data_IF_391946396007
#
_entry.id   IF_391946396007
#
_cell.length_a   1.000
_cell.length_b   1.000
_cell.length_c   1.000
_cell.angle_alpha   90.00
_cell.angle_beta   90.00
_cell.angle_gamma   90.00
#
_symmetry.space_group_name_H-M   'P 1'
#
loop_
_entity.id
_entity.type
_entity.pdbx_description
1 polymer ?
#
# COMPACT_ATOMS: atom_id res chain seq x y z
N UNK A 1 -30.09 -12.68 52.67
CA UNK A 1 -28.38 -12.01 51.85
C UNK A 1 -29.09 -11.59 51.04
N UNK A 2 -28.64 -10.22 50.52
CA UNK A 2 -29.13 -9.29 49.38
C UNK A 2 -27.57 -9.17 49.05
N UNK A 3 -27.54 -9.11 47.89
CA UNK A 3 -26.55 -8.82 46.84
C UNK A 3 -26.57 -7.42 46.53
N UNK A 4 -25.59 -7.01 45.95
CA UNK A 4 -25.01 -5.34 45.76
C UNK A 4 -25.66 -5.50 44.20
N UNK A 5 -26.61 -4.76 43.78
CA UNK A 5 -26.90 -4.18 42.08
C UNK A 5 -24.81 -3.37 41.47
N UNK A 6 -24.72 -4.17 40.82
CA UNK A 6 -23.44 -3.56 40.01
C UNK A 6 -24.24 -2.64 39.28
N UNK A 7 -23.87 -0.80 39.28
CA UNK A 7 -24.32 -0.03 38.18
C UNK A 7 -23.14 -0.37 37.13
N UNK A 8 -23.18 -0.42 35.91
CA UNK A 8 -22.41 0.22 34.83
C UNK A 8 -22.24 1.50 34.70
N UNK A 9 -20.84 1.82 35.06
CA UNK A 9 -20.31 3.38 35.15
C UNK A 9 -20.63 3.82 33.73
N UNK A 10 -21.33 5.14 33.43
CA UNK A 10 -21.27 5.49 32.12
C UNK A 10 -20.03 5.85 31.46
N UNK A 11 -19.71 5.48 30.36
CA UNK A 11 -18.61 6.03 29.39
C UNK A 11 -18.79 7.75 29.96
N UNK A 12 -16.97 8.28 30.09
CA UNK A 12 -16.79 9.57 30.39
C UNK A 12 -17.04 10.32 28.79
N UNK A 13 -17.71 10.88 28.42
CA UNK A 13 -18.06 11.94 27.87
C UNK A 13 -17.04 13.21 27.70
N UNK A 14 -15.69 12.56 26.94
CA UNK A 14 -14.89 14.41 26.57
C UNK A 14 -15.70 15.13 26.10
N UNK A 15 -14.98 16.37 26.52
CA UNK A 15 -15.48 17.60 25.80
C UNK A 15 -15.59 17.82 24.01
N UNK A 16 -16.88 17.79 23.81
CA UNK A 16 -17.28 17.78 21.90
C UNK A 16 -16.64 18.89 21.74
N UNK A 17 -16.17 18.33 20.82
CA UNK A 17 -15.11 19.02 19.97
C UNK A 17 -16.21 20.46 19.30
N UNK A 18 -15.88 21.96 19.12
CA UNK A 18 -16.68 22.50 18.79
C UNK A 18 -16.99 22.85 17.15
N UNK A 19 -17.66 23.26 16.77
CA UNK A 19 -18.50 23.14 15.49
C UNK A 19 -17.17 23.76 14.39
N UNK A 20 -17.19 22.82 13.21
CA UNK A 20 -15.61 23.22 12.53
C UNK A 20 -16.13 24.26 11.54
N UNK A 21 -14.98 24.67 11.42
CA UNK A 21 -14.80 26.32 10.92
C UNK A 21 -14.89 25.80 9.26
N UNK A 22 -14.44 27.01 8.30
CA UNK A 22 -14.18 26.87 6.87
C UNK A 22 -12.66 26.25 7.12
N UNK A 23 -12.45 24.67 6.38
CA UNK A 23 -11.17 24.19 6.63
C UNK A 23 -10.85 23.67 7.39
N UNK A 24 -11.37 23.52 7.95
CA UNK A 24 -11.72 22.39 9.02
C UNK A 24 -11.82 21.33 8.63
N UNK A 25 -12.88 20.85 7.84
CA UNK A 25 -13.56 19.71 7.23
C UNK A 25 -12.37 18.73 6.41
N UNK A 26 -11.24 19.74 5.47
CA UNK A 26 -10.56 18.73 4.56
C UNK A 26 -9.44 18.28 6.03
N UNK A 27 -8.91 18.58 6.66
CA UNK A 27 -7.60 18.62 7.94
C UNK A 27 -8.89 17.38 8.77
N UNK A 28 -10.29 16.96 9.37
CA UNK A 28 -10.73 16.09 9.92
C UNK A 28 -10.86 14.92 9.06
N UNK A 29 -10.72 15.24 7.58
CA UNK A 29 -10.99 14.23 6.81
C UNK A 29 -9.97 13.33 7.00
N UNK A 30 -8.84 14.15 6.79
CA UNK A 30 -7.16 13.17 6.86
C UNK A 30 -6.96 12.87 8.64
N UNK A 31 -7.54 13.75 9.82
CA UNK A 31 -7.52 12.81 11.02
C UNK A 31 -7.96 11.33 10.82
N UNK A 32 -9.21 11.31 10.27
CA UNK A 32 -10.02 10.24 10.05
C UNK A 32 -9.45 8.88 9.17
N UNK A 33 -8.44 9.35 8.15
CA UNK A 33 -7.97 8.85 7.62
C UNK A 33 -6.82 8.26 8.50
N UNK A 34 -5.77 9.27 8.97
CA UNK A 34 -4.55 8.58 9.64
C UNK A 34 -4.56 7.84 10.78
N UNK A 35 -5.67 7.82 11.29
CA UNK A 35 -6.55 6.85 12.62
C UNK A 35 -6.81 5.49 12.52
N UNK A 36 -7.68 5.39 11.16
CA UNK A 36 -7.93 4.18 10.34
C UNK A 36 -6.68 3.81 10.01
N UNK A 37 -5.44 4.36 9.38
CA UNK A 37 -4.23 3.46 8.75
C UNK A 37 -3.79 2.99 10.38
N UNK A 38 -3.51 4.01 11.08
CA UNK A 38 -2.90 3.49 12.81
C UNK A 38 -3.75 2.26 13.17
N UNK A 39 -4.97 2.12 12.98
CA UNK A 39 -5.74 1.03 13.58
C UNK A 39 -5.50 -0.15 12.89
N UNK A 40 -5.74 0.20 11.80
CA UNK A 40 -5.45 -0.81 10.63
C UNK A 40 -3.78 -1.77 10.88
N UNK A 41 -2.80 -0.71 10.97
CA UNK A 41 -1.46 -1.24 11.35
C UNK A 41 -1.31 -1.87 12.33
N UNK A 42 -2.29 -1.32 13.51
CA UNK A 42 -2.32 -1.99 14.95
C UNK A 42 -2.51 -3.50 15.00
N UNK A 43 -3.98 -3.46 14.45
CA UNK A 43 -4.42 -4.78 14.43
C UNK A 43 -4.27 -6.06 13.32
N UNK A 44 -3.77 -5.47 12.44
CA UNK A 44 -3.29 -6.09 11.14
C UNK A 44 -4.69 -6.48 10.82
N UNK A 45 -6.04 -6.22 10.87
CA UNK A 45 -7.23 -6.96 10.15
C UNK A 45 -8.04 -5.77 9.64
N UNK A 46 -8.75 -5.79 8.88
CA UNK A 46 -9.74 -4.87 8.42
C UNK A 46 -11.13 -4.81 9.71
N UNK A 47 -11.27 -6.39 9.63
CA UNK A 47 -12.35 -6.48 10.46
C UNK A 47 -12.13 -6.28 11.89
N UNK A 48 -11.57 -6.13 12.48
CA UNK A 48 -11.42 -5.87 14.12
C UNK A 48 -11.14 -3.94 14.06
N UNK A 49 -11.33 -3.35 12.84
CA UNK A 49 -11.34 -1.77 12.49
C UNK A 49 -12.90 -1.26 12.33
N UNK A 50 -12.99 -0.59 13.46
CA UNK A 50 -14.96 0.22 13.44
C UNK A 50 -14.94 1.47 12.88
N UNK A 51 -15.71 1.71 12.68
CA UNK A 51 -16.01 3.36 12.55
C UNK A 51 -16.02 4.01 14.08
N UNK A 52 -17.00 3.24 14.90
CA UNK A 52 -16.67 3.86 16.05
C UNK A 52 -15.46 4.04 16.77
N UNK A 53 -14.47 2.86 16.82
CA UNK A 53 -13.14 2.79 17.12
C UNK A 53 -12.21 4.18 16.53
N UNK A 54 -12.77 4.39 15.44
CA UNK A 54 -11.73 5.46 14.16
C UNK A 54 -12.16 6.92 15.05
N UNK A 55 -13.94 6.99 15.05
CA UNK A 55 -14.53 7.96 15.79
C UNK A 55 -13.58 8.39 17.26
N UNK A 56 -13.76 7.76 18.24
CA UNK A 56 -12.94 7.72 19.32
C UNK A 56 -11.54 8.13 19.48
N UNK A 57 -10.83 7.64 18.17
CA UNK A 57 -9.47 7.84 18.05
C UNK A 57 -9.03 9.39 17.69
N UNK A 58 -10.01 10.07 17.16
CA UNK A 58 -9.67 11.15 16.49
C UNK A 58 -11.04 12.14 17.49
N UNK A 59 -11.54 11.73 18.56
CA UNK A 59 -12.44 12.30 19.19
C UNK A 59 -13.35 13.10 18.63
N UNK A 60 -14.10 12.41 17.48
CA UNK A 60 -15.48 13.06 16.77
C UNK A 60 -16.64 11.38 17.45
N UNK A 61 -17.73 12.07 16.71
CA UNK A 61 -18.99 11.07 16.99
C UNK A 61 -18.95 10.19 15.79
N UNK A 62 -19.63 9.36 15.71
CA UNK A 62 -19.33 8.24 14.47
C UNK A 62 -20.48 8.99 13.43
N UNK A 63 -21.43 9.92 13.76
CA UNK A 63 -22.12 10.40 12.69
C UNK A 63 -21.07 11.46 11.90
N UNK A 64 -20.15 11.96 12.48
CA UNK A 64 -19.41 12.73 11.65
C UNK A 64 -18.44 12.55 11.39
N UNK A 65 -17.80 11.31 11.36
CA UNK A 65 -17.25 10.12 10.68
C UNK A 65 -17.98 9.93 9.25
N UNK A 66 -18.98 9.46 9.15
CA UNK A 66 -19.85 9.11 7.88
C UNK A 66 -20.45 10.65 7.36
N UNK A 67 -20.00 11.79 6.98
CA UNK A 67 -20.37 13.11 7.03
C UNK A 67 -19.03 12.78 6.40
N UNK A 68 -18.34 12.75 5.78
CA UNK A 68 -16.61 12.55 5.29
C UNK A 68 -16.80 10.97 4.33
N UNK A 69 -16.91 9.84 4.87
CA UNK A 69 -16.75 8.58 4.25
C UNK A 69 -18.14 7.94 4.58
N UNK A 70 -19.53 7.33 3.57
CA UNK A 70 -20.25 6.87 3.86
C UNK A 70 -20.25 5.32 4.21
N UNK A 71 -19.54 5.03 3.93
CA UNK A 71 -19.04 3.22 4.45
C UNK A 71 -17.45 3.31 5.40
N UNK A 72 -17.66 2.50 5.61
CA UNK A 72 -16.05 2.31 6.13
C UNK A 72 -14.95 1.56 5.29
N UNK A 73 -15.62 0.75 4.29
CA UNK A 73 -14.92 0.30 2.95
C UNK A 73 -14.62 1.65 1.99
N UNK A 74 -15.20 2.61 2.17
CA UNK A 74 -14.81 4.26 1.47
C UNK A 74 -13.67 4.32 2.07
N UNK A 75 -13.57 4.43 3.50
CA UNK A 75 -12.31 4.94 4.15
C UNK A 75 -11.13 4.10 4.04
N UNK A 76 -11.20 2.56 4.22
CA UNK A 76 -10.48 1.46 4.09
C UNK A 76 -9.92 1.84 2.83
N UNK A 77 -10.33 1.97 1.12
CA UNK A 77 -10.38 2.38 0.20
C UNK A 77 -8.78 4.27 0.11
N UNK A 78 -9.39 4.74 0.80
CA UNK A 78 -8.99 5.85 0.67
C UNK A 78 -7.31 5.75 1.70
N UNK A 79 -6.95 5.04 2.82
CA UNK A 79 -6.12 4.59 3.11
C UNK A 79 -5.19 4.00 2.08
N UNK A 80 -5.65 2.73 1.57
CA UNK A 80 -5.15 2.19 0.41
C UNK A 80 -4.24 3.38 -0.63
N UNK A 81 -5.22 3.84 -1.15
CA UNK A 81 -4.78 4.92 -1.66
C UNK A 81 -3.85 5.93 -1.63
N UNK A 82 -3.92 5.81 -0.41
CA UNK A 82 -2.75 6.74 0.65
C UNK A 82 -1.63 5.61 0.50
N UNK A 83 -1.71 4.59 0.40
CA UNK A 83 -0.74 3.44 1.28
C UNK A 83 0.28 3.36 -0.70
N UNK A 84 -0.44 3.46 -1.59
CA UNK A 84 -0.23 3.47 -3.03
C UNK A 84 0.69 4.21 -3.49
N UNK A 85 0.70 5.59 -2.64
CA UNK A 85 1.14 6.82 -2.92
C UNK A 85 2.10 6.88 -2.53
N UNK A 86 2.18 6.53 -1.22
CA UNK A 86 3.80 6.34 -0.70
C UNK A 86 4.69 5.47 -1.25
N UNK A 87 3.95 4.25 -1.62
CA UNK A 87 5.00 3.33 -2.35
C UNK A 87 5.62 3.28 -3.43
N UNK A 88 4.57 4.31 -4.17
CA UNK A 88 5.07 4.71 -5.55
C UNK A 88 6.00 5.45 -5.49
N UNK A 89 6.08 6.60 -4.34
CA UNK A 89 6.81 8.13 -4.29
C UNK A 89 8.16 7.23 -4.15
N UNK A 90 8.22 6.38 -2.88
CA UNK A 90 9.54 5.60 -2.86
C UNK A 90 10.55 4.87 -4.10
N UNK A 91 9.58 4.00 -4.83
CA UNK A 91 9.71 3.20 -6.32
C UNK A 91 10.73 4.29 -7.18
N UNK A 92 9.82 5.42 -7.30
CA UNK A 92 10.68 6.65 -8.14
C UNK A 92 11.46 7.48 -7.56
N UNK A 93 12.06 7.22 -6.27
CA UNK A 93 13.02 7.95 -5.61
C UNK A 93 14.11 6.85 -5.60
N UNK A 94 13.83 5.70 -5.64
CA UNK A 94 14.53 4.75 -5.99
C UNK A 94 15.16 4.97 -7.40
N UNK A 95 14.65 4.56 -8.29
CA UNK A 95 14.79 4.62 -9.70
C UNK A 95 15.36 6.04 -10.27
N UNK A 96 15.31 7.48 -9.53
CA UNK A 96 16.12 8.39 -9.82
C UNK A 96 17.40 8.30 -9.55
N UNK A 97 17.82 7.47 -8.87
CA UNK A 97 19.67 7.27 -8.64
C UNK A 97 20.10 6.00 -9.77
N UNK A 98 19.44 5.90 -10.69
CA UNK A 98 19.67 4.93 -11.20
C UNK A 98 20.70 5.51 -12.26
N UNK A 99 21.92 4.71 -12.82
CA UNK A 99 22.40 5.34 -13.65
C UNK A 99 22.43 4.63 -15.23
N UNK A 100 21.90 3.40 -15.43
CA UNK A 100 21.30 2.97 -16.64
C UNK A 100 19.96 2.58 -16.40
N UNK A 101 19.21 1.87 -17.68
CA UNK A 101 18.01 1.19 -17.05
C UNK A 101 17.81 -0.33 -16.99
N UNK A 102 19.04 -0.89 -16.42
CA UNK A 102 19.17 -2.20 -16.27
C UNK A 102 18.90 -2.14 -14.48
N UNK A 103 19.86 -0.71 -13.71
CA UNK A 103 20.27 0.19 -12.62
C UNK A 103 18.99 0.64 -11.89
N UNK A 104 18.23 0.66 -13.37
CA UNK A 104 16.73 1.32 -12.62
C UNK A 104 15.76 0.13 -12.28
N UNK A 105 15.35 -0.57 -12.75
CA UNK A 105 14.70 -1.89 -12.96
C UNK A 105 15.50 -2.69 -11.25
N UNK A 106 16.42 -2.85 -11.30
CA UNK A 106 17.13 -3.38 -10.01
C UNK A 106 16.59 -2.43 -8.95
N UNK A 107 16.81 -1.36 -8.67
CA UNK A 107 16.46 -0.59 -7.58
C UNK A 107 15.10 -0.36 -7.10
N UNK A 108 14.09 -0.19 -8.41
CA UNK A 108 12.84 -0.31 -8.18
C UNK A 108 12.19 -2.07 -7.54
N UNK A 109 12.98 -2.69 -8.02
CA UNK A 109 12.77 -4.47 -7.13
C UNK A 109 13.24 -4.25 -5.60
N UNK A 110 14.25 -3.83 -5.51
CA UNK A 110 14.93 -3.68 -4.17
C UNK A 110 14.16 -2.64 -3.15
N UNK A 111 13.47 -1.68 -3.66
CA UNK A 111 12.88 -0.72 -3.08
C UNK A 111 11.09 -1.11 -2.65
N UNK A 112 10.90 -2.05 -3.41
CA UNK A 112 9.35 -2.67 -3.76
C UNK A 112 9.64 -3.71 -2.56
N UNK A 113 10.58 -4.57 -2.27
CA UNK A 113 10.76 -5.69 -1.73
C UNK A 113 11.30 -4.97 -0.25
N UNK A 114 11.80 -3.74 -0.20
CA UNK A 114 11.75 -3.24 1.08
C UNK A 114 10.87 -1.92 1.99
N UNK A 115 10.24 -1.84 0.90
CA UNK A 115 8.86 -1.02 1.13
C UNK A 115 7.92 -2.50 2.21
N UNK A 116 7.88 -3.25 1.23
CA UNK A 116 7.25 -4.71 2.01
C UNK A 116 6.88 -4.80 3.24
N UNK A 117 8.20 -5.35 3.40
CA UNK A 117 9.59 -5.68 4.76
C UNK A 117 9.18 -4.74 5.96
N UNK A 118 9.61 -3.57 5.27
CA UNK A 118 9.58 -2.01 6.33
C UNK A 118 7.62 -1.82 6.60
N UNK A 119 7.19 -2.28 6.13
CA UNK A 119 5.49 -1.60 6.04
C UNK A 119 4.21 -3.28 5.82
N UNK A 120 4.71 -3.90 6.32
CA UNK A 120 4.26 -5.12 6.21
C UNK A 120 2.40 -5.47 6.08
N UNK A 121 2.21 -4.58 7.28
CA UNK A 121 0.59 -4.34 7.56
C UNK A 121 0.04 -3.67 6.71
N UNK A 122 0.38 -2.40 5.78
CA UNK A 122 0.31 -1.40 4.65
C UNK A 122 0.17 -1.85 3.41
N UNK A 123 1.66 -3.01 3.52
CA UNK A 123 1.62 -4.11 2.31
C UNK A 123 0.22 -4.72 2.23
N UNK A 124 -0.20 -5.78 3.13
CA UNK A 124 -1.38 -6.61 3.62
C UNK A 124 -2.27 -5.82 2.99
N UNK A 125 -2.74 -4.89 3.36
CA UNK A 125 -3.80 -4.12 3.38
C UNK A 125 -3.74 -3.32 1.89
N UNK A 126 -2.81 -3.03 1.06
CA UNK A 126 -3.06 -2.79 -0.62
C UNK A 126 -2.92 -3.65 -1.35
N UNK A 127 -2.66 -5.31 -1.28
CA UNK A 127 -2.33 -6.37 -1.81
C UNK A 127 -3.50 -7.28 -1.76
N UNK A 128 -3.57 -7.70 -0.13
CA UNK A 128 -3.93 -9.11 -0.06
C UNK A 128 -5.32 -8.93 0.74
N UNK A 129 -5.85 -7.37 0.83
CA UNK A 129 -7.23 -7.25 1.22
C UNK A 129 -8.61 -7.05 -0.26
N UNK A 130 -9.28 -7.84 -0.01
CA UNK A 130 -10.15 -7.48 -1.00
C UNK A 130 -11.15 -6.56 -0.28
N UNK A 131 -11.67 -5.48 -0.96
CA UNK A 131 -12.49 -5.10 -0.52
C UNK A 131 -14.18 -5.13 -1.32
N UNK A 132 -15.14 -5.21 -0.77
CA UNK A 132 -16.27 -6.17 -0.89
C UNK A 132 -17.05 -5.02 -1.70
N UNK A 133 -16.59 -3.96 -2.32
CA UNK A 133 -17.35 -2.93 -3.07
C UNK A 133 -17.53 -2.87 -4.74
N UNK A 134 -18.15 -2.56 -4.57
CA UNK A 134 -19.03 -2.09 -6.33
C UNK A 134 -17.73 -1.61 -7.34
N UNK A 135 -17.76 -1.87 -8.31
CA UNK A 135 -16.92 -1.23 -9.44
C UNK A 135 -16.34 0.39 -9.22
N UNK A 136 -17.20 1.21 -9.12
CA UNK A 136 -16.91 2.32 -9.07
C UNK A 136 -16.30 3.21 -7.51
N UNK A 137 -16.30 2.85 -6.64
CA UNK A 137 -15.80 2.89 -5.22
C UNK A 137 -14.00 2.47 -5.28
N UNK A 138 -13.81 1.19 -6.15
CA UNK A 138 -12.44 0.60 -6.16
C UNK A 138 -11.57 1.82 -7.04
N UNK A 139 -12.25 2.76 -8.09
CA UNK A 139 -11.46 3.59 -9.01
C UNK A 139 -10.50 4.20 -8.36
N UNK A 140 -10.16 4.72 -7.19
CA UNK A 140 -9.19 5.69 -6.70
C UNK A 140 -8.03 4.44 -6.53
N UNK A 141 -8.05 3.37 -5.84
CA UNK A 141 -6.71 2.67 -5.25
C UNK A 141 -6.66 2.36 -6.84
N UNK A 142 -7.59 1.53 -7.03
CA UNK A 142 -6.99 1.29 -9.05
C UNK A 142 -6.16 2.27 -9.77
N UNK A 143 -6.70 3.40 -9.76
CA UNK A 143 -5.68 4.28 -9.90
C UNK A 143 -4.41 4.66 -9.74
N UNK A 144 -4.31 4.61 -8.66
CA UNK A 144 -3.20 4.69 -7.72
C UNK A 144 -2.29 3.52 -7.73
N UNK A 145 -2.48 1.72 -7.40
CA UNK A 145 -1.95 0.99 -7.79
C UNK A 145 -1.51 0.90 -9.84
N UNK A 146 -2.41 1.19 -10.38
CA UNK A 146 -2.12 1.12 -11.36
C UNK A 146 -1.02 2.39 -12.15
N UNK A 147 -1.38 3.54 -11.42
CA UNK A 147 0.31 4.54 -11.51
C UNK A 147 1.12 3.90 -11.09
N UNK A 148 1.79 3.48 -10.24
CA UNK A 148 2.91 2.65 -9.69
C UNK A 148 3.40 1.32 -10.82
N UNK A 149 2.37 0.84 -11.55
CA UNK A 149 2.37 0.11 -12.36
C UNK A 149 3.06 0.56 -13.92
N UNK A 150 2.20 1.50 -14.06
CA UNK A 150 2.23 2.18 -15.67
C UNK A 150 4.02 3.11 -15.32
N UNK A 151 4.43 3.31 -14.12
CA UNK A 151 5.85 3.92 -13.63
C UNK A 151 6.71 2.99 -14.22
N UNK A 152 6.59 1.50 -13.60
CA UNK A 152 7.59 0.16 -14.04
C UNK A 152 7.20 -0.17 -15.79
N UNK A 153 6.37 -0.18 -16.67
CA UNK A 153 5.75 -0.01 -17.72
C UNK A 153 6.60 1.18 -18.43
N UNK A 154 6.88 2.40 -17.92
CA UNK A 154 7.54 3.58 -18.96
C UNK A 154 8.83 3.24 -18.40
N UNK A 155 9.45 2.59 -17.41
CA UNK A 155 10.63 2.05 -17.23
C UNK A 155 11.24 1.19 -18.33
N UNK A 156 10.33 0.44 -18.66
CA UNK A 156 10.64 -0.77 -19.61
C UNK A 156 10.43 0.08 -20.74
N UNK A 157 9.92 0.74 -21.36
CA UNK A 157 9.90 1.58 -22.28
C UNK A 157 11.21 2.51 -22.51
N UNK A 158 11.55 3.29 -21.46
CA UNK A 158 12.69 3.83 -21.70
C UNK A 158 13.82 3.22 -21.52
N UNK A 159 14.21 1.87 -21.61
CA UNK A 159 14.78 0.85 -21.64
C UNK A 159 14.96 0.54 -23.37
N UNK A 160 14.34 0.28 -23.92
CA UNK A 160 13.68 -0.02 -25.16
C UNK A 160 14.31 0.86 -25.93
N UNK A 161 14.33 2.38 -25.77
CA UNK A 161 14.07 2.78 -26.68
C UNK A 161 15.28 3.77 -26.82
N UNK A 162 16.18 3.08 -25.20
CA UNK A 162 17.31 3.76 -25.13
C UNK A 162 18.17 2.77 -26.17
N UNK A 163 17.63 1.53 -26.36
CA UNK A 163 18.86 0.52 -26.71
C UNK A 163 19.76 -0.04 -25.60
N UNK A 164 18.92 -0.51 -24.65
CA UNK A 164 19.65 -1.27 -23.68
C UNK A 164 18.92 -2.90 -23.61
N UNK A 165 17.62 -2.22 -23.48
CA UNK A 165 16.77 -3.82 -23.94
C UNK A 165 16.27 -3.66 -25.49
N UNK A 166 15.88 -5.24 -25.18
CA UNK A 166 15.67 -5.84 -26.66
C UNK A 166 13.91 -4.91 -26.99
N UNK A 167 13.35 -4.91 -28.42
CA UNK A 167 11.94 -4.92 -28.61
C UNK A 167 10.80 -5.91 -27.93
N UNK A 168 10.57 -5.77 -27.03
CA UNK A 168 9.23 -6.45 -26.69
C UNK A 168 7.94 -5.70 -26.06
N UNK A 169 7.05 -6.14 -25.76
CA UNK A 169 6.12 -5.59 -25.25
C UNK A 169 5.81 -4.78 -23.86
N UNK A 170 6.19 -4.01 -23.01
CA UNK A 170 6.51 -3.34 -22.41
C UNK A 170 5.46 -3.90 -21.19
N UNK A 171 4.34 -3.62 -21.25
CA UNK A 171 3.43 -4.28 -20.32
C UNK A 171 3.81 -5.84 -19.74
N UNK A 172 4.05 -6.64 -20.87
CA UNK A 172 3.89 -8.34 -20.40
C UNK A 172 5.51 -8.25 -19.88
N UNK A 173 6.34 -7.59 -20.04
CA UNK A 173 7.69 -7.16 -19.46
C UNK A 173 7.68 -6.99 -17.97
N UNK A 174 6.84 -5.92 -17.89
CA UNK A 174 6.26 -4.93 -16.48
C UNK A 174 5.75 -5.84 -15.67
N UNK A 175 4.76 -6.83 -16.35
CA UNK A 175 4.26 -7.78 -15.16
C UNK A 175 5.00 -8.96 -15.30
N UNK A 176 6.23 -9.62 -15.86
CA UNK A 176 6.81 -10.39 -15.46
C UNK A 176 7.45 -10.39 -14.36
N UNK A 177 7.89 -8.64 -14.38
CA UNK A 177 8.92 -8.41 -13.48
C UNK A 177 8.37 -7.89 -11.88
N UNK A 178 7.06 -7.56 -12.26
CA UNK A 178 6.51 -7.13 -10.72
C UNK A 178 5.50 -8.87 -10.11
N UNK A 179 5.57 -9.44 -10.96
CA UNK A 179 5.22 -10.84 -10.38
C UNK A 179 6.37 -11.59 -9.56
N UNK A 180 7.52 -11.58 -9.92
CA UNK A 180 8.98 -12.09 -9.56
C UNK A 180 8.81 -11.05 -7.95
N UNK A 181 9.24 -10.08 -8.16
CA UNK A 181 9.08 -8.81 -6.73
C UNK A 181 7.91 -9.08 -5.67
N UNK A 182 6.91 -9.22 -6.17
CA UNK A 182 5.56 -9.38 -5.41
C UNK A 182 5.77 -10.81 -4.66
N UNK A 183 6.02 -12.02 -5.55
CA UNK A 183 6.06 -12.99 -5.14
C UNK A 183 6.80 -13.17 -3.89
N UNK A 184 8.18 -12.90 -4.02
CA UNK A 184 9.05 -12.27 -2.90
C UNK A 184 8.50 -11.97 -1.71
N UNK A 185 8.11 -10.70 -1.61
CA UNK A 185 7.88 -10.08 -0.71
C UNK A 185 6.52 -10.61 0.04
N UNK A 186 5.75 -11.62 -0.61
CA UNK A 186 4.50 -12.34 -0.16
C UNK A 186 4.75 -13.39 0.73
N UNK A 187 5.86 -14.17 0.08
CA UNK A 187 6.26 -14.91 0.64
C UNK A 187 7.23 -14.57 1.64
N UNK A 188 8.13 -13.63 1.84
CA UNK A 188 8.81 -13.56 2.94
C UNK A 188 8.09 -12.73 4.22
N UNK A 189 7.05 -12.09 3.61
CA UNK A 189 5.35 -11.72 4.61
C UNK A 189 4.83 -12.74 5.21
N UNK A 190 4.53 -13.73 4.65
CA UNK A 190 3.56 -14.49 5.04
C UNK A 190 3.73 -15.83 5.74
N UNK A 191 5.46 -16.13 5.25
CA UNK A 191 6.21 -17.32 5.42
C UNK A 191 7.37 -17.00 6.37
N UNK A 192 7.41 -16.14 7.85
CA UNK A 192 8.45 -15.43 7.79
C UNK A 192 9.99 -16.60 8.98
N UNK A 193 9.12 -17.67 8.81
CA UNK A 193 10.15 -18.79 9.89
C UNK A 193 10.44 -19.59 8.67
N UNK A 194 9.86 -19.73 7.37
CA UNK A 194 10.74 -20.51 6.55
C UNK A 194 12.42 -20.27 6.49
N UNK A 195 13.14 -20.92 6.04
CA UNK A 195 14.53 -20.95 6.06
C UNK A 195 15.06 -20.12 4.41
N UNK A 196 14.52 -18.67 4.35
CA UNK A 196 14.41 -18.12 3.37
C UNK A 196 16.54 -18.04 2.73
N UNK A 197 17.16 -17.82 1.71
CA UNK A 197 18.17 -17.03 1.62
C UNK A 197 18.29 -16.04 1.96
N UNK A 198 18.93 -14.83 2.04
CA UNK A 198 19.27 -13.68 2.58
C UNK A 198 18.18 -12.45 1.55
N UNK A 199 17.47 -11.65 2.00
CA UNK A 199 16.69 -10.60 0.89
C UNK A 199 17.12 -10.34 -0.41
N UNK A 200 18.04 -10.00 -0.39
CA UNK A 200 19.40 -9.97 -1.84
C UNK A 200 19.06 -10.69 -2.66
N UNK A 201 19.93 -12.01 -2.27
CA UNK A 201 19.63 -13.16 -2.71
C UNK A 201 18.17 -13.88 -3.30
N UNK A 202 17.37 -13.07 -2.43
CA UNK A 202 16.25 -13.98 -3.31
C UNK A 202 15.38 -12.96 -4.20
N UNK A 203 15.91 -11.65 -3.81
CA UNK A 203 15.57 -10.21 -5.00
C UNK A 203 16.22 -10.78 -6.84
N UNK A 204 17.23 -11.55 -6.88
CA UNK A 204 18.37 -11.73 -7.75
C UNK A 204 17.53 -13.07 -8.50
N UNK A 205 17.27 -13.79 -7.48
CA UNK A 205 16.62 -15.52 -8.15
C UNK A 205 15.32 -15.18 -8.87
N UNK A 206 14.37 -14.03 -8.15
CA UNK A 206 12.98 -13.93 -8.78
C UNK A 206 12.81 -12.87 -9.77
N UNK A 207 14.41 -11.71 -9.89
CA UNK A 207 14.19 -10.77 -10.72
C UNK A 207 15.06 -11.03 -12.12
N UNK A 208 16.55 -11.25 -12.01
CA UNK A 208 17.19 -11.54 -12.62
C UNK A 208 16.65 -12.14 -14.03
N UNK A 209 16.13 -13.26 -14.11
CA UNK A 209 15.89 -13.84 -14.98
C UNK A 209 14.51 -12.99 -16.27
N UNK A 210 13.83 -12.29 -15.72
CA UNK A 210 12.88 -11.40 -16.11
C UNK A 210 13.67 -10.11 -16.61
N UNK A 211 14.60 -9.90 -15.78
CA UNK A 211 15.84 -8.40 -16.31
C UNK A 211 16.40 -8.47 -17.54
N UNK A 212 17.10 -9.61 -17.19
CA UNK A 212 18.42 -10.91 -17.84
C UNK A 212 17.51 -10.53 -19.34
N UNK A 213 16.77 -11.69 -19.36
CA UNK A 213 15.66 -11.82 -20.71
C UNK A 213 15.85 -10.13 -21.31
N UNK A 214 15.62 -9.01 -20.94
CA UNK A 214 15.34 -7.63 -21.50
C UNK A 214 16.63 -7.15 -22.33
N UNK A 215 17.99 -7.60 -21.63
CA UNK A 215 19.01 -7.43 -22.59
C UNK A 215 19.48 -8.13 -24.07
N UNK A 216 20.17 -6.93 -24.58
CA UNK A 216 20.16 -7.26 -25.94
C UNK A 216 21.41 -7.86 -25.18
N UNK A 217 21.43 -9.30 -26.36
CA UNK A 217 22.82 -9.94 -26.36
C UNK A 217 23.37 -9.55 -27.63
N UNK A 218 24.63 -8.75 -27.09
CA UNK A 218 25.88 -8.28 -28.04
C UNK A 218 26.99 -9.29 -28.04
N UNK A 219 26.52 -10.36 -28.11
CA UNK A 219 27.58 -11.64 -28.88
C UNK A 219 27.49 -12.05 -30.15
N UNK A 220 26.89 -11.23 -30.87
CA UNK A 220 26.92 -11.62 -32.20
C UNK A 220 27.68 -10.20 -32.96
#
# INVERSE_FOLDING_TARGET
MSWPRFHPRAPATGPARPRARRGEGDQLRQEIVDAAERLLIETGDERSVSIRAIASAVGVSPPAVYLHFPDKESLILEVCSKQFEIFDAELEAAAARATDPVDELTRRSQAYVEFGLSHREAYRIMFMTRPSVEEQQTRAVVGAGRRAFQHLVDAVQRGIDAGAFRKVDPVEAAIGLWSGVHGVTSLLITLPSFPWPDVETMIELACAPHRDSLRIDRSN
#
